data_IF_578924484195
#
_entry.id   IF_578924484195
#
_cell.length_a   1.000
_cell.length_b   1.000
_cell.length_c   1.000
_cell.angle_alpha   90.00
_cell.angle_beta   90.00
_cell.angle_gamma   90.00
#
_symmetry.space_group_name_H-M   'P 1'
#
loop_
_entity.id
_entity.type
_entity.pdbx_description
1 polymer ?
#
# COMPACT_ATOMS: atom_id res chain seq x y z
N UNK A 1 10.56 -2.31 -10.05
CA UNK A 1 8.81 -1.79 -10.10
C UNK A 1 8.14 -1.23 -11.16
N UNK A 2 8.72 -1.00 -12.25
CA UNK A 2 8.55 -0.24 -13.63
C UNK A 2 8.21 -1.59 -14.40
N UNK A 3 8.93 -2.98 -14.08
CA UNK A 3 8.33 -3.88 -15.47
C UNK A 3 7.57 -4.85 -14.91
N UNK A 4 6.74 -4.51 -13.50
CA UNK A 4 5.73 -5.05 -12.98
C UNK A 4 4.17 -4.23 -13.28
N UNK A 5 4.49 -2.96 -13.46
CA UNK A 5 3.71 -1.75 -13.80
C UNK A 5 3.84 -2.13 -15.38
N UNK A 6 4.29 -2.64 -16.48
CA UNK A 6 4.34 -2.83 -17.87
C UNK A 6 3.20 -4.37 -17.55
N UNK A 7 2.91 -5.21 -16.58
CA UNK A 7 3.20 -6.43 -16.08
C UNK A 7 1.33 -6.17 -15.90
N UNK A 8 0.85 -5.11 -15.11
CA UNK A 8 -0.28 -4.57 -14.71
C UNK A 8 -1.05 -4.22 -15.97
N UNK A 9 -0.38 -2.95 -16.47
CA UNK A 9 -1.18 -2.66 -17.80
C UNK A 9 -1.34 -3.29 -18.88
N UNK A 10 -0.55 -4.19 -19.42
CA UNK A 10 -0.75 -5.60 -20.30
C UNK A 10 -1.86 -6.52 -19.81
N UNK A 11 -2.00 -6.91 -18.63
CA UNK A 11 -3.27 -7.37 -18.00
C UNK A 11 -4.36 -6.35 -17.88
N UNK A 12 -4.56 -5.62 -17.88
CA UNK A 12 -5.35 -4.56 -18.25
C UNK A 12 -6.03 -4.08 -19.28
N UNK A 13 -5.21 -4.88 -20.54
CA UNK A 13 -5.21 -4.14 -21.97
C UNK A 13 -5.50 -3.04 -22.01
N UNK A 14 -4.83 -1.91 -21.17
CA UNK A 14 -5.19 -0.50 -21.64
C UNK A 14 -3.57 0.23 -22.05
N UNK A 15 -3.41 1.30 -22.54
CA UNK A 15 -2.59 1.79 -22.78
C UNK A 15 -1.95 2.30 -21.55
N UNK A 16 -0.15 3.13 -21.08
CA UNK A 16 0.38 3.56 -20.59
C UNK A 16 -0.53 4.86 -20.29
N UNK A 17 -0.58 5.09 -21.15
CA UNK A 17 -1.60 7.12 -20.97
C UNK A 17 -2.55 6.74 -19.91
N UNK A 18 -3.58 5.54 -20.24
CA UNK A 18 -4.94 5.35 -19.91
C UNK A 18 -4.37 5.29 -17.97
N UNK A 19 -3.57 4.22 -18.08
CA UNK A 19 -3.12 4.43 -16.66
C UNK A 19 -2.62 4.74 -16.07
N UNK A 20 -2.13 6.16 -16.61
CA UNK A 20 -1.16 7.12 -15.95
C UNK A 20 -2.11 7.80 -15.39
N UNK A 21 -3.20 8.19 -16.10
CA UNK A 21 -4.50 9.56 -16.25
C UNK A 21 -5.45 9.01 -15.12
N UNK A 22 -5.91 7.41 -15.14
CA UNK A 22 -6.18 7.01 -14.10
C UNK A 22 -5.72 7.34 -12.40
N UNK A 23 -4.42 6.75 -12.39
CA UNK A 23 -3.70 6.83 -11.19
C UNK A 23 -3.71 7.98 -10.68
N UNK A 24 -3.86 8.90 -11.30
CA UNK A 24 -3.40 10.46 -10.90
C UNK A 24 -2.30 10.99 -11.47
N UNK A 25 -1.44 10.39 -12.67
CA UNK A 25 -0.51 10.96 -12.74
C UNK A 25 -0.21 11.31 -14.52
N UNK A 26 0.53 12.53 -14.60
CA UNK A 26 0.72 12.78 -16.18
C UNK A 26 0.90 11.77 -16.75
N UNK A 27 0.90 11.36 -18.18
CA UNK A 27 1.33 10.13 -19.09
C UNK A 27 3.52 10.29 -19.31
N UNK A 28 3.55 11.53 -18.93
CA UNK A 28 5.02 11.96 -19.02
C UNK A 28 5.55 11.66 -17.43
N UNK A 29 5.27 11.50 -16.49
CA UNK A 29 5.55 11.62 -15.29
C UNK A 29 5.71 10.05 -15.12
N UNK A 30 4.37 9.39 -15.61
CA UNK A 30 4.83 7.54 -15.43
C UNK A 30 5.73 7.04 -16.34
N UNK A 31 6.06 8.02 -17.84
CA UNK A 31 7.10 7.37 -18.80
C UNK A 31 8.30 7.45 -18.35
N UNK A 32 8.25 9.03 -17.13
CA UNK A 32 9.95 8.91 -16.64
C UNK A 32 10.08 7.69 -16.04
N UNK A 33 8.66 7.52 -15.04
CA UNK A 33 9.27 6.18 -14.39
C UNK A 33 9.19 4.73 -14.93
N UNK A 34 8.84 4.87 -16.09
CA UNK A 34 8.65 3.23 -16.62
C UNK A 34 10.25 2.77 -17.53
N UNK A 35 11.26 4.13 -17.49
CA UNK A 35 12.23 4.88 -17.82
C UNK A 35 13.25 4.56 -16.70
N UNK A 36 12.61 4.40 -15.81
CA UNK A 36 13.84 4.46 -14.49
C UNK A 36 14.14 5.27 -14.27
N UNK A 37 13.71 6.96 -14.56
CA UNK A 37 14.42 7.97 -14.44
C UNK A 37 14.17 8.50 -13.31
N UNK A 38 12.41 7.61 -12.39
CA UNK A 38 11.92 8.09 -11.31
C UNK A 38 12.16 6.31 -10.75
N UNK A 39 12.42 6.41 -9.42
CA UNK A 39 12.49 5.06 -8.83
C UNK A 39 11.04 4.65 -8.07
N UNK A 40 10.26 5.70 -7.64
CA UNK A 40 9.36 5.24 -7.01
C UNK A 40 8.00 6.26 -7.41
N UNK A 41 6.65 5.43 -7.34
CA UNK A 41 5.43 6.22 -7.61
C UNK A 41 4.49 7.31 -5.89
N UNK A 42 3.93 7.89 -6.54
CA UNK A 42 3.78 8.86 -5.66
C UNK A 42 2.81 7.89 -5.07
N UNK A 43 2.70 7.50 -3.57
CA UNK A 43 1.56 6.86 -2.53
C UNK A 43 0.62 7.32 -3.20
N UNK A 44 0.07 7.96 -3.41
CA UNK A 44 -1.55 8.40 -3.89
C UNK A 44 -1.67 7.64 -5.28
N UNK A 45 -0.70 7.74 -6.29
CA UNK A 45 -0.97 7.36 -7.15
C UNK A 45 -1.11 5.62 -7.04
N UNK A 46 -0.51 5.20 -5.50
CA UNK A 46 -0.42 3.37 -5.32
C UNK A 46 -1.90 3.41 -5.24
N UNK A 47 -2.50 4.26 -4.15
CA UNK A 47 -3.66 4.26 -3.78
C UNK A 47 -4.42 4.15 -4.90
N UNK A 48 -4.94 5.05 -5.89
CA UNK A 48 -5.50 4.79 -6.80
C UNK A 48 -5.54 3.70 -7.93
N UNK A 49 -4.48 3.20 -7.79
CA UNK A 49 -4.01 1.83 -8.43
C UNK A 49 -5.09 0.35 -8.20
N UNK A 50 -5.04 0.77 -6.41
CA UNK A 50 -5.68 -0.59 -5.70
C UNK A 50 -6.94 0.06 -6.05
N UNK A 51 -7.53 1.31 -5.70
CA UNK A 51 -8.79 1.59 -5.75
C UNK A 51 -9.53 1.16 -7.39
N UNK A 52 -9.10 1.57 -8.18
CA UNK A 52 -9.60 1.57 -9.73
C UNK A 52 -9.32 0.48 -10.15
N UNK A 53 -8.24 -0.48 -10.26
CA UNK A 53 -7.79 -1.49 -10.87
C UNK A 53 -7.56 -2.53 -9.88
N UNK A 54 -8.02 -2.92 -8.34
CA UNK A 54 -7.47 -4.09 -8.06
C UNK A 54 -6.31 -3.98 -7.59
N UNK A 55 -5.27 -3.81 -7.79
CA UNK A 55 -3.80 -4.06 -7.99
C UNK A 55 -3.47 -3.98 -6.13
N UNK A 56 -3.04 -5.35 -6.43
CA UNK A 56 -2.29 -6.10 -4.90
C UNK A 56 -0.96 -5.21 -4.91
N UNK A 57 -0.77 -4.08 -3.88
CA UNK A 57 0.23 -3.49 -4.01
C UNK A 57 1.54 -3.99 -3.05
N UNK A 58 1.16 -5.32 -2.49
CA UNK A 58 1.92 -6.27 -1.89
C UNK A 58 2.82 -6.77 -3.13
N UNK A 59 1.88 -7.49 -3.87
CA UNK A 59 3.07 -7.66 -5.59
C UNK A 59 3.12 -6.66 -6.21
N UNK A 60 3.07 -5.48 -6.37
CA UNK A 60 3.89 -4.76 -7.22
C UNK A 60 4.88 -4.01 -6.70
N UNK A 61 5.35 -3.91 -5.01
CA UNK A 61 6.45 -3.40 -4.49
C UNK A 61 7.35 -4.15 -4.28
N UNK A 62 6.98 -6.33 -4.03
CA UNK A 62 7.70 -7.10 -3.69
C UNK A 62 7.74 -7.80 -4.48
N UNK A 63 6.89 -8.44 -5.17
CA UNK A 63 6.92 -9.44 -6.51
C UNK A 63 5.90 -10.72 -5.90
N UNK A 64 5.55 -10.17 -4.47
CA UNK A 64 4.84 -11.95 -4.08
C UNK A 64 3.79 -11.71 -3.45
N UNK A 65 2.94 -13.03 -4.06
CA UNK A 65 1.47 -12.65 -3.88
C UNK A 65 0.58 -12.60 -5.43
N UNK A 66 -0.86 -12.87 -5.68
CA UNK A 66 -1.31 -12.62 -6.90
C UNK A 66 -1.33 -10.98 -7.21
N UNK A 67 -1.37 -11.14 -8.33
CA UNK A 67 -1.04 -9.39 -8.96
C UNK A 67 -2.66 -8.17 -8.53
N UNK A 68 -3.49 -8.95 -8.74
CA UNK A 68 -4.86 -8.55 -8.23
C UNK A 68 -5.66 -9.06 -6.67
N UNK A 69 -6.30 -7.79 -6.14
CA UNK A 69 -6.46 -8.63 -5.27
C UNK A 69 -7.92 -8.92 -5.55
N UNK A 70 -8.63 -10.08 -4.93
CA UNK A 70 -10.26 -10.75 -5.62
C UNK A 70 -11.30 -9.71 -5.18
N UNK A 71 -11.74 -9.74 -5.61
CA UNK A 71 -12.98 -8.87 -4.78
C UNK A 71 -13.65 -8.93 -3.08
N UNK A 72 -13.27 -10.20 -3.12
CA UNK A 72 -13.59 -10.54 -1.36
C UNK A 72 -12.12 -9.90 -0.27
N UNK A 73 -11.14 -9.92 -0.96
CA UNK A 73 -9.78 -9.63 -0.43
C UNK A 73 -9.18 -8.17 -0.40
N UNK A 74 -9.94 -7.44 -1.27
CA UNK A 74 -10.42 -5.54 -0.95
C UNK A 74 -11.28 -5.54 -0.26
N UNK A 75 -12.29 -6.06 0.07
CA UNK A 75 -13.47 -5.67 1.04
C UNK A 75 -12.54 -6.39 1.83
N UNK A 76 -12.10 -7.28 2.43
CA UNK A 76 -11.91 -7.68 3.87
C UNK A 76 -10.23 -7.24 4.18
N UNK A 77 -9.80 -6.33 3.36
CA UNK A 77 -8.63 -5.36 4.12
C UNK A 77 -9.54 -4.08 4.81
N UNK A 78 -10.47 -3.57 3.68
CA UNK A 78 -10.60 -2.29 4.25
C UNK A 78 -11.67 -2.36 5.38
N UNK A 79 -12.76 -3.58 5.16
CA UNK A 79 -13.27 -4.25 6.45
C UNK A 79 -12.08 -4.07 8.03
N UNK A 80 -11.26 -4.92 8.27
CA UNK A 80 -10.07 -4.79 8.72
C UNK A 80 -9.49 -3.58 9.21
N UNK A 81 -9.41 -2.58 8.31
CA UNK A 81 -8.58 -1.33 8.47
C UNK A 81 -9.66 -0.84 9.25
N UNK A 82 -11.16 -0.52 8.98
CA UNK A 82 -12.32 0.15 9.56
C UNK A 82 -12.41 -0.57 10.78
N UNK A 83 -12.69 -1.77 10.95
CA UNK A 83 -12.76 -2.36 12.36
C UNK A 83 -11.52 -2.01 13.44
N UNK A 84 -9.91 -2.07 12.68
CA UNK A 84 -9.17 -1.61 13.32
C UNK A 84 -8.37 -0.38 13.76
N UNK A 85 -9.44 0.65 13.65
CA UNK A 85 -9.46 2.03 13.56
C UNK A 85 -10.78 2.21 14.38
N UNK A 86 -11.95 1.92 14.59
CA UNK A 86 -12.85 1.50 15.22
C UNK A 86 -12.08 1.04 17.16
N UNK A 87 -11.18 0.36 16.61
CA UNK A 87 -11.06 -0.77 18.26
C UNK A 87 -10.10 0.33 18.39
N UNK A 88 -9.06 1.11 18.30
CA UNK A 88 -8.25 2.21 18.55
C UNK A 88 -8.84 3.33 19.34
N UNK A 89 -10.11 3.57 18.43
CA UNK A 89 -10.25 5.03 18.81
C UNK A 89 -11.84 4.40 20.10
N UNK A 90 -12.01 3.18 20.36
CA UNK A 90 -12.65 2.91 21.23
C UNK A 90 -11.69 2.55 22.90
N UNK A 91 -10.77 2.43 22.57
CA UNK A 91 -9.65 2.06 23.45
C UNK A 91 -9.74 2.44 24.63
N UNK A 92 -10.03 2.26 26.25
CA UNK A 92 -10.04 3.82 26.97
C UNK A 92 -8.53 4.21 27.41
N UNK A 93 -7.72 3.24 27.21
CA UNK A 93 -6.24 4.08 27.41
C UNK A 93 -5.51 4.99 26.23
N UNK A 94 -5.69 6.17 26.67
CA UNK A 94 -5.10 6.89 25.60
C UNK A 94 -3.45 7.31 25.57
N UNK A 95 -2.50 6.72 26.05
CA UNK A 95 -1.42 6.16 25.82
C UNK A 95 -1.16 5.08 24.58
N UNK A 96 -2.09 4.08 24.61
CA UNK A 96 -2.16 2.99 24.18
C UNK A 96 -2.79 3.42 22.38
N UNK A 97 -3.33 4.71 22.55
CA UNK A 97 -4.35 5.73 21.52
C UNK A 97 -3.24 6.05 20.39
N UNK A 98 -2.54 6.84 21.20
CA UNK A 98 -1.56 7.83 20.90
C UNK A 98 -0.65 7.05 20.33
N UNK A 99 0.28 5.70 20.68
CA UNK A 99 1.03 4.62 20.38
C UNK A 99 0.14 4.13 19.06
N UNK A 100 -0.87 3.62 19.14
CA UNK A 100 -1.46 3.44 17.61
C UNK A 100 -1.43 4.25 16.62
N UNK A 101 -2.14 5.27 16.71
CA UNK A 101 -2.11 6.56 16.11
C UNK A 101 -0.43 6.70 15.04
N UNK A 102 0.50 6.53 16.05
CA UNK A 102 1.80 7.14 15.70
C UNK A 102 2.30 6.13 14.77
N UNK A 103 2.11 5.06 15.04
CA UNK A 103 2.74 3.80 14.08
C UNK A 103 1.93 3.73 13.02
N UNK A 104 0.30 4.33 12.86
CA UNK A 104 0.02 3.83 11.93
C UNK A 104 0.14 5.28 11.01
N UNK A 105 0.52 6.33 11.37
CA UNK A 105 1.11 7.67 10.35
C UNK A 105 2.14 8.00 10.24
N UNK A 106 3.12 7.13 10.72
CA UNK A 106 5.12 7.33 10.66
C UNK A 106 5.15 6.01 9.06
N UNK A 107 5.89 6.69 8.27
CA UNK A 107 6.88 5.88 7.79
C UNK A 107 8.18 5.09 8.75
N UNK A 108 8.17 4.03 9.33
CA UNK A 108 8.52 3.35 10.04
C UNK A 108 9.79 2.68 9.10
N UNK A 109 11.18 2.59 9.41
CA UNK A 109 11.96 1.89 8.65
C UNK A 109 11.89 0.92 9.20
N UNK A 110 12.14 -0.36 8.80
CA UNK A 110 12.46 -1.87 9.14
C UNK A 110 13.16 -2.10 10.58
N UNK A 111 14.10 -1.34 10.93
CA UNK A 111 14.98 -1.43 12.09
C UNK A 111 14.24 -0.91 12.84
N UNK A 112 13.34 0.12 12.86
CA UNK A 112 11.99 0.38 13.92
C UNK A 112 11.00 -1.03 14.35
N UNK A 113 10.51 -1.37 12.93
CA UNK A 113 9.83 -2.38 13.24
C UNK A 113 10.14 -3.45 14.21
N UNK A 114 11.32 -4.22 14.05
CA UNK A 114 12.44 -4.92 14.08
C UNK A 114 12.24 -4.67 15.73
N UNK A 115 12.70 -3.33 16.37
CA UNK A 115 12.50 -3.00 17.59
C UNK A 115 11.35 -2.96 18.38
N UNK A 116 10.21 -3.15 17.70
CA UNK A 116 9.18 -3.24 18.00
C UNK A 116 8.74 -4.80 18.37
N UNK A 117 9.14 -5.49 17.45
CA UNK A 117 8.64 -6.83 17.50
C UNK A 117 9.30 -7.66 18.95
N UNK A 118 10.52 -6.69 18.77
CA UNK A 118 10.99 -7.37 20.40
C UNK A 118 10.72 -6.95 21.51
N UNK A 119 10.42 -5.79 21.30
CA UNK A 119 9.30 -5.23 22.38
C UNK A 119 8.14 -5.99 22.74
N UNK A 120 7.25 -5.86 21.70
CA UNK A 120 6.10 -6.90 22.05
C UNK A 120 6.20 -8.17 22.17
N UNK A 121 7.27 -9.01 21.83
CA UNK A 121 7.75 -10.50 21.90
C UNK A 121 7.82 -10.50 23.57
N UNK A 122 9.13 -9.16 24.24
CA UNK A 122 9.45 -9.14 25.71
C UNK A 122 7.88 -9.07 26.85
N UNK A 123 6.93 -8.69 25.93
CA UNK A 123 5.86 -8.12 26.53
C UNK A 123 4.90 -9.62 26.62
N UNK A 124 5.22 -10.46 26.10
CA UNK A 124 4.52 -11.75 26.43
C UNK A 124 5.17 -13.33 27.36
N UNK A 125 4.81 -13.02 28.41
CA UNK A 125 4.52 -13.53 29.12
C UNK A 125 3.53 -14.75 29.32
#
# INVERSE_FOLDING_TARGET
MNERAKKIIAALNITQAEFATAIGMTPQSFSNFMQNRTKDLPSEALRRAKAIYNVNLLWWLTGDGEMFLSGKESQTFDNAKMAWKSMVRTNKNPSLRRLVDLLTNSNLTDDQIRALEKIVSGMKR
#
